data_IF_444597746403
#
_entry.id   IF_444597746403
#
_cell.length_a   1.000
_cell.length_b   1.000
_cell.length_c   1.000
_cell.angle_alpha   90.00
_cell.angle_beta   90.00
_cell.angle_gamma   90.00
#
_symmetry.space_group_name_H-M   'P 1'
#
loop_
_entity.id
_entity.type
_entity.pdbx_description
1 polymer ?
2 water ?
#
# COMPACT_ATOMS: atom_id res chain seq x y z
N UNK A 11 -7.54 16.43 -17.98
CA UNK A 11 -7.68 16.72 -16.52
C UNK A 11 -6.92 17.99 -16.15
N UNK A 12 -7.54 18.82 -15.32
CA UNK A 12 -6.93 20.07 -14.86
C UNK A 12 -5.85 19.79 -13.82
N UNK A 13 -5.07 20.81 -13.48
CA UNK A 13 -4.00 20.67 -12.49
C UNK A 13 -4.50 20.23 -11.12
N UNK A 14 -5.54 20.90 -10.63
CA UNK A 14 -6.12 20.57 -9.34
C UNK A 14 -6.75 19.18 -9.34
N UNK A 15 -7.28 18.77 -10.48
CA UNK A 15 -7.91 17.46 -10.54
C UNK A 15 -6.82 16.40 -10.44
N UNK A 16 -5.73 16.60 -11.17
CA UNK A 16 -4.64 15.64 -11.13
C UNK A 16 -4.12 15.49 -9.71
N UNK A 17 -3.89 16.61 -9.03
CA UNK A 17 -3.40 16.61 -7.64
C UNK A 17 -4.38 15.89 -6.71
N UNK A 18 -5.66 16.18 -6.87
CA UNK A 18 -6.70 15.56 -6.05
C UNK A 18 -6.77 14.05 -6.23
N UNK A 19 -6.81 13.60 -7.47
CA UNK A 19 -6.90 12.17 -7.72
C UNK A 19 -5.64 11.47 -7.20
N UNK A 20 -4.48 12.06 -7.44
CA UNK A 20 -3.21 11.49 -7.02
C UNK A 20 -3.12 11.36 -5.52
N UNK A 21 -3.61 12.38 -4.83
CA UNK A 21 -3.57 12.39 -3.37
C UNK A 21 -4.52 11.32 -2.83
N UNK A 22 -5.67 11.19 -3.46
CA UNK A 22 -6.64 10.20 -3.03
C UNK A 22 -6.02 8.81 -3.23
N UNK A 23 -5.38 8.61 -4.39
CA UNK A 23 -4.72 7.35 -4.71
C UNK A 23 -3.68 7.00 -3.64
N UNK A 24 -2.88 7.99 -3.25
CA UNK A 24 -1.86 7.80 -2.24
C UNK A 24 -2.47 7.36 -0.91
N UNK A 25 -3.46 8.12 -0.43
CA UNK A 25 -4.12 7.81 0.82
C UNK A 25 -4.73 6.41 0.77
N UNK A 26 -5.40 6.09 -0.34
CA UNK A 26 -6.01 4.77 -0.50
C UNK A 26 -4.97 3.66 -0.53
N UNK A 27 -3.84 3.93 -1.18
CA UNK A 27 -2.78 2.95 -1.26
C UNK A 27 -2.25 2.62 0.14
N UNK A 28 -2.01 3.64 0.96
CA UNK A 28 -1.49 3.38 2.30
C UNK A 28 -2.50 2.59 3.13
N UNK A 29 -3.76 3.01 3.11
CA UNK A 29 -4.79 2.33 3.85
C UNK A 29 -4.91 0.85 3.42
N UNK A 30 -4.82 0.57 2.12
CA UNK A 30 -4.92 -0.80 1.66
C UNK A 30 -3.79 -1.67 2.21
N UNK A 31 -2.58 -1.12 2.27
CA UNK A 31 -1.45 -1.88 2.80
C UNK A 31 -1.65 -2.16 4.29
N UNK A 32 -2.00 -1.13 5.05
CA UNK A 32 -2.24 -1.31 6.48
C UNK A 32 -3.27 -2.43 6.66
N UNK A 33 -4.36 -2.37 5.89
CA UNK A 33 -5.37 -3.41 6.01
C UNK A 33 -4.77 -4.79 5.80
N UNK A 34 -4.05 -4.96 4.70
CA UNK A 34 -3.45 -6.27 4.38
C UNK A 34 -2.57 -6.78 5.52
N UNK A 35 -1.57 -5.99 5.91
CA UNK A 35 -0.66 -6.41 6.98
C UNK A 35 -1.40 -6.69 8.29
N UNK A 36 -2.37 -5.84 8.63
CA UNK A 36 -3.11 -6.04 9.87
C UNK A 36 -3.85 -7.38 9.85
N UNK A 37 -4.38 -7.73 8.68
CA UNK A 37 -5.12 -8.98 8.54
C UNK A 37 -4.21 -10.21 8.63
N UNK A 38 -2.94 -10.07 8.25
CA UNK A 38 -1.99 -11.19 8.29
C UNK A 38 -1.57 -11.59 9.71
N UNK A 39 -1.54 -10.61 10.59
CA UNK A 39 -1.12 -10.87 11.96
C UNK A 39 -0.57 -9.58 12.54
N UNK A 40 0.15 -9.67 13.65
CA UNK A 40 0.67 -8.48 14.32
C UNK A 40 1.82 -7.84 13.56
N UNK A 41 2.11 -6.61 13.94
CA UNK A 41 3.19 -5.81 13.35
C UNK A 41 4.56 -6.37 13.73
N UNK A 42 5.42 -6.52 12.73
CA UNK A 42 6.76 -7.03 12.96
C UNK A 42 7.71 -5.89 12.64
N UNK A 43 8.99 -6.08 12.91
CA UNK A 43 9.96 -5.03 12.58
C UNK A 43 10.03 -4.90 11.07
N UNK A 44 10.00 -6.03 10.37
CA UNK A 44 10.08 -6.00 8.91
C UNK A 44 8.96 -5.13 8.37
N UNK A 45 7.75 -5.39 8.83
CA UNK A 45 6.60 -4.62 8.37
C UNK A 45 6.67 -3.19 8.79
N UNK A 46 7.13 -2.90 10.00
CA UNK A 46 7.18 -1.49 10.37
C UNK A 46 8.15 -0.74 9.47
N UNK A 47 9.28 -1.38 9.12
CA UNK A 47 10.28 -0.73 8.26
C UNK A 47 9.72 -0.48 6.88
N UNK A 48 8.98 -1.46 6.38
CA UNK A 48 8.36 -1.32 5.08
C UNK A 48 7.37 -0.15 5.13
N UNK A 49 6.56 -0.10 6.18
CA UNK A 49 5.58 0.97 6.31
C UNK A 49 6.28 2.32 6.35
N UNK A 50 7.39 2.40 7.07
CA UNK A 50 8.13 3.65 7.12
C UNK A 50 8.55 4.13 5.74
N UNK A 51 9.01 3.21 4.90
CA UNK A 51 9.41 3.55 3.55
C UNK A 51 8.20 3.94 2.73
N UNK A 52 7.11 3.19 2.88
CA UNK A 52 5.89 3.46 2.14
C UNK A 52 5.29 4.83 2.50
N UNK A 53 5.23 5.17 3.79
CA UNK A 53 4.66 6.46 4.17
C UNK A 53 5.53 7.61 3.65
N UNK A 54 6.83 7.36 3.49
CA UNK A 54 7.74 8.37 2.98
C UNK A 54 7.43 8.63 1.51
N UNK A 55 7.38 7.57 0.72
CA UNK A 55 7.11 7.72 -0.70
C UNK A 55 5.71 8.27 -1.01
N UNK A 56 4.72 7.93 -0.19
CA UNK A 56 3.35 8.39 -0.43
C UNK A 56 2.97 9.66 0.33
N UNK A 57 3.94 10.25 1.04
CA UNK A 57 3.70 11.49 1.80
C UNK A 57 2.58 11.36 2.82
N UNK A 58 2.69 10.32 3.64
CA UNK A 58 1.73 10.03 4.70
C UNK A 58 2.39 10.46 6.01
N UNK A 59 1.72 11.33 6.76
CA UNK A 59 2.22 11.82 8.04
C UNK A 59 2.12 10.74 9.12
N UNK A 60 2.93 10.89 10.16
CA UNK A 60 2.92 9.94 11.25
C UNK A 60 1.53 9.89 11.91
N UNK A 61 0.87 11.04 12.01
CA UNK A 61 -0.46 11.11 12.61
C UNK A 61 -1.48 10.34 11.77
N UNK A 62 -1.38 10.48 10.44
CA UNK A 62 -2.27 9.77 9.55
C UNK A 62 -2.00 8.28 9.68
N UNK A 63 -0.72 7.94 9.69
CA UNK A 63 -0.29 6.56 9.84
C UNK A 63 -0.95 5.94 11.08
N UNK A 64 -0.84 6.63 12.21
CA UNK A 64 -1.43 6.13 13.45
C UNK A 64 -2.93 5.99 13.33
N UNK A 65 -3.56 6.93 12.65
CA UNK A 65 -5.00 6.85 12.48
C UNK A 65 -5.36 5.56 11.69
N UNK A 66 -4.67 5.31 10.57
CA UNK A 66 -4.98 4.11 9.80
C UNK A 66 -4.78 2.86 10.67
N UNK A 67 -3.71 2.85 11.47
CA UNK A 67 -3.46 1.71 12.34
C UNK A 67 -4.62 1.46 13.32
N UNK A 68 -5.07 2.49 14.04
CA UNK A 68 -6.18 2.31 14.99
C UNK A 68 -7.48 1.85 14.28
N UNK A 69 -7.79 2.49 13.16
CA UNK A 69 -8.96 2.16 12.35
C UNK A 69 -8.86 0.67 12.03
N UNK A 70 -7.69 0.26 11.52
CA UNK A 70 -7.49 -1.13 11.16
C UNK A 70 -7.58 -2.04 12.37
N UNK A 71 -6.94 -1.69 13.48
CA UNK A 71 -7.05 -2.60 14.62
C UNK A 71 -8.50 -2.66 15.14
N UNK A 72 -9.25 -1.57 14.98
CA UNK A 72 -10.66 -1.53 15.42
C UNK A 72 -11.59 -2.22 14.43
N UNK A 73 -11.08 -2.56 13.24
CA UNK A 73 -11.90 -3.19 12.21
C UNK A 73 -12.23 -4.61 12.67
N UNK A 74 -13.47 -4.87 13.07
CA UNK A 74 -13.79 -6.20 13.56
C UNK A 74 -13.63 -7.33 12.52
N UNK A 75 -13.76 -7.00 11.25
CA UNK A 75 -13.60 -8.00 10.21
C UNK A 75 -12.12 -8.33 10.00
N UNK A 76 -11.26 -7.31 10.02
CA UNK A 76 -9.82 -7.53 9.85
C UNK A 76 -9.35 -8.33 11.05
N UNK A 77 -9.89 -7.99 12.22
CA UNK A 77 -9.55 -8.67 13.46
C UNK A 77 -9.99 -10.14 13.39
N UNK A 78 -11.19 -10.39 12.86
CA UNK A 78 -11.64 -11.77 12.77
C UNK A 78 -10.65 -12.49 11.85
N UNK A 79 -10.28 -11.84 10.74
CA UNK A 79 -9.34 -12.43 9.79
C UNK A 79 -8.02 -12.78 10.47
N UNK A 80 -7.45 -11.82 11.21
CA UNK A 80 -6.18 -12.07 11.89
C UNK A 80 -6.38 -13.22 12.86
N UNK A 81 -7.47 -13.13 13.62
CA UNK A 81 -7.86 -14.13 14.61
C UNK A 81 -7.71 -15.55 14.04
N UNK A 82 -8.23 -15.77 12.83
CA UNK A 82 -8.17 -17.07 12.15
C UNK A 82 -6.84 -17.39 11.48
N UNK A 83 -6.22 -16.39 10.87
CA UNK A 83 -4.95 -16.61 10.19
C UNK A 83 -3.77 -16.82 11.12
N UNK A 84 -3.64 -16.01 12.16
CA UNK A 84 -2.49 -16.18 13.06
C UNK A 84 -2.73 -16.19 14.57
N UNK A 85 -3.99 -16.21 15.00
CA UNK A 85 -4.25 -16.25 16.43
C UNK A 85 -5.07 -15.12 17.06
N UNK A 86 -5.55 -15.32 18.30
CA UNK A 86 -6.36 -14.34 19.03
C UNK A 86 -5.58 -13.06 19.33
N UNK A 87 -4.44 -13.22 20.00
CA UNK A 87 -3.62 -12.08 20.34
C UNK A 87 -2.60 -11.85 19.25
N UNK A 88 -3.00 -11.11 18.22
CA UNK A 88 -2.12 -10.79 17.11
C UNK A 88 -2.41 -9.34 16.72
N UNK A 89 -2.67 -8.53 17.74
CA UNK A 89 -2.96 -7.12 17.55
C UNK A 89 -2.24 -6.30 18.62
N UNK A 90 -1.44 -7.00 19.42
CA UNK A 90 -0.67 -6.40 20.52
C UNK A 90 0.19 -5.19 20.12
N UNK A 91 1.14 -5.40 19.20
CA UNK A 91 2.03 -4.32 18.74
C UNK A 91 1.28 -3.27 17.94
N UNK A 92 0.31 -3.69 17.12
CA UNK A 92 -0.48 -2.73 16.35
C UNK A 92 -1.18 -1.72 17.26
N UNK A 93 -1.82 -2.20 18.32
CA UNK A 93 -2.57 -1.35 19.24
C UNK A 93 -1.73 -0.25 19.85
N UNK A 94 -0.49 -0.57 20.20
CA UNK A 94 0.44 0.39 20.78
C UNK A 94 0.90 1.34 19.69
N UNK A 95 1.32 0.75 18.56
CA UNK A 95 1.79 1.51 17.41
C UNK A 95 0.86 2.66 17.09
N UNK A 96 -0.44 2.38 17.14
CA UNK A 96 -1.43 3.40 16.81
C UNK A 96 -1.84 4.39 17.87
N UNK A 97 -1.36 4.22 19.10
CA UNK A 97 -1.73 5.13 20.19
C UNK A 97 -1.71 6.58 19.76
N UNK A 98 -2.74 7.34 20.12
CA UNK A 98 -2.76 8.76 19.75
C UNK A 98 -1.62 9.49 20.46
N UNK A 99 -1.33 10.70 20.00
CA UNK A 99 -0.28 11.52 20.57
C UNK A 99 -0.81 12.32 21.75
N UNK A 100 0.08 12.75 22.63
CA UNK A 100 -0.33 13.55 23.78
C UNK A 100 -1.18 14.71 23.25
N UNK A 101 -2.33 15.00 23.89
CA UNK A 101 -3.21 16.09 23.44
C UNK A 101 -2.64 17.48 23.76
N UNK A 102 -2.34 18.27 22.74
CA UNK A 102 -1.76 19.59 22.97
C UNK A 102 -2.66 20.56 23.71
N UNK A 103 -3.46 21.30 22.95
CA UNK A 103 -4.36 22.35 23.42
C UNK A 103 -4.90 22.96 22.14
N UNK A 104 -6.19 23.43 22.07
CA UNK A 104 -6.58 23.96 20.75
C UNK A 104 -5.60 24.92 20.08
N UNK A 105 -5.24 24.62 18.84
CA UNK A 105 -4.49 25.61 18.13
C UNK A 105 -2.98 25.49 18.21
N UNK A 106 -2.43 24.57 18.92
CA UNK A 106 -0.97 24.62 18.85
C UNK A 106 -0.35 24.25 20.18
N UNK A 107 -1.20 24.04 21.04
N UNK B 10 -19.82 -14.80 12.26
CA UNK B 10 -18.71 -15.67 12.05
C UNK B 10 -18.60 -16.03 10.58
N UNK B 11 -17.32 -16.04 10.31
CA UNK B 11 -16.71 -16.35 9.07
C UNK B 11 -15.80 -17.55 9.28
N UNK B 12 -15.72 -18.39 8.27
CA UNK B 12 -14.88 -19.56 8.38
C UNK B 12 -13.42 -19.24 8.03
N UNK B 13 -12.52 -20.11 8.47
CA UNK B 13 -11.10 -19.89 8.22
C UNK B 13 -10.78 -19.80 6.73
N UNK B 14 -11.49 -20.57 5.92
CA UNK B 14 -11.29 -20.56 4.48
C UNK B 14 -11.66 -19.18 3.91
N UNK B 15 -12.84 -18.67 4.26
CA UNK B 15 -13.24 -17.36 3.76
C UNK B 15 -12.23 -16.30 4.20
N UNK B 16 -11.76 -16.39 5.44
CA UNK B 16 -10.77 -15.43 5.93
C UNK B 16 -9.53 -15.45 5.05
N UNK B 17 -9.11 -16.65 4.66
CA UNK B 17 -7.94 -16.79 3.81
C UNK B 17 -8.14 -16.08 2.47
N UNK B 18 -9.33 -16.23 1.92
CA UNK B 18 -9.65 -15.60 0.64
C UNK B 18 -9.75 -14.08 0.77
N UNK B 19 -10.34 -13.61 1.86
CA UNK B 19 -10.45 -12.18 2.03
C UNK B 19 -9.02 -11.63 2.16
N UNK B 20 -8.21 -12.32 2.96
CA UNK B 20 -6.83 -11.91 3.15
C UNK B 20 -6.11 -11.86 1.78
N UNK B 21 -6.31 -12.87 0.95
CA UNK B 21 -5.64 -12.88 -0.34
C UNK B 21 -6.04 -11.66 -1.12
N UNK B 22 -7.34 -11.41 -1.16
CA UNK B 22 -7.92 -10.27 -1.85
C UNK B 22 -7.30 -8.95 -1.35
N UNK B 23 -7.18 -8.80 -0.03
CA UNK B 23 -6.60 -7.59 0.54
C UNK B 23 -5.16 -7.40 0.10
N UNK B 24 -4.40 -8.51 0.07
CA UNK B 24 -3.00 -8.48 -0.36
C UNK B 24 -2.92 -8.01 -1.80
N UNK B 25 -3.75 -8.59 -2.68
CA UNK B 25 -3.74 -8.19 -4.09
C UNK B 25 -4.17 -6.73 -4.31
N UNK B 26 -5.25 -6.31 -3.66
CA UNK B 26 -5.71 -4.94 -3.79
C UNK B 26 -4.68 -3.93 -3.29
N UNK B 27 -4.01 -4.27 -2.19
CA UNK B 27 -2.99 -3.43 -1.57
C UNK B 27 -1.83 -3.23 -2.52
N UNK B 28 -1.38 -4.28 -3.18
CA UNK B 28 -0.27 -4.11 -4.11
C UNK B 28 -0.72 -3.27 -5.30
N UNK B 29 -1.93 -3.54 -5.80
CA UNK B 29 -2.47 -2.80 -6.94
C UNK B 29 -2.60 -1.31 -6.63
N UNK B 30 -3.15 -0.99 -5.47
CA UNK B 30 -3.29 0.40 -5.09
C UNK B 30 -1.97 1.14 -5.03
N UNK B 31 -0.89 0.45 -4.65
CA UNK B 31 0.42 1.12 -4.58
C UNK B 31 0.96 1.31 -6.00
N UNK B 32 0.85 0.28 -6.83
CA UNK B 32 1.29 0.38 -8.22
C UNK B 32 0.59 1.57 -8.86
N UNK B 33 -0.71 1.66 -8.65
CA UNK B 33 -1.47 2.77 -9.23
C UNK B 33 -0.95 4.13 -8.77
N UNK B 34 -0.84 4.30 -7.46
CA UNK B 34 -0.36 5.55 -6.89
C UNK B 34 1.02 5.94 -7.41
N UNK B 35 1.96 5.00 -7.36
CA UNK B 35 3.32 5.29 -7.80
C UNK B 35 3.32 5.68 -9.27
N UNK B 36 2.55 4.97 -10.08
CA UNK B 36 2.51 5.27 -11.51
C UNK B 36 2.04 6.70 -11.79
N UNK B 37 1.04 7.17 -11.06
CA UNK B 37 0.50 8.52 -11.23
C UNK B 37 1.52 9.57 -10.82
N UNK B 38 2.47 9.17 -9.98
CA UNK B 38 3.48 10.12 -9.54
C UNK B 38 4.52 10.39 -10.62
N UNK B 39 4.79 9.39 -11.44
CA UNK B 39 5.77 9.56 -12.51
C UNK B 39 6.40 8.23 -12.87
N UNK B 40 7.62 8.25 -13.40
CA UNK B 40 8.25 6.99 -13.76
C UNK B 40 8.74 6.28 -12.51
N UNK B 41 8.93 4.97 -12.60
CA UNK B 41 9.40 4.20 -11.45
C UNK B 41 10.86 4.52 -11.15
N UNK B 42 11.15 4.97 -9.93
CA UNK B 42 12.52 5.27 -9.54
C UNK B 42 13.14 4.01 -8.95
N UNK B 43 14.45 4.04 -8.71
CA UNK B 43 15.14 2.89 -8.12
C UNK B 43 14.61 2.69 -6.70
N UNK B 44 14.40 3.81 -6.00
CA UNK B 44 13.87 3.77 -4.65
C UNK B 44 12.50 3.10 -4.67
N UNK B 45 11.70 3.46 -5.67
CA UNK B 45 10.36 2.91 -5.80
C UNK B 45 10.36 1.45 -6.20
N UNK B 46 11.31 1.05 -7.03
CA UNK B 46 11.36 -0.34 -7.43
C UNK B 46 11.66 -1.20 -6.20
N UNK B 47 12.67 -0.80 -5.41
CA UNK B 47 13.04 -1.56 -4.22
C UNK B 47 11.88 -1.70 -3.24
N UNK B 48 11.08 -0.65 -3.14
CA UNK B 48 9.91 -0.64 -2.28
C UNK B 48 8.94 -1.70 -2.79
N UNK B 49 8.72 -1.73 -4.10
CA UNK B 49 7.80 -2.73 -4.65
C UNK B 49 8.30 -4.18 -4.42
N UNK B 50 9.61 -4.39 -4.45
CA UNK B 50 10.13 -5.74 -4.22
C UNK B 50 9.85 -6.19 -2.79
N UNK B 51 10.00 -5.27 -1.85
CA UNK B 51 9.74 -5.59 -0.45
C UNK B 51 8.22 -5.82 -0.29
N UNK B 52 7.44 -4.95 -0.90
CA UNK B 52 5.99 -5.09 -0.86
C UNK B 52 5.60 -6.48 -1.36
N UNK B 53 6.12 -6.86 -2.52
CA UNK B 53 5.76 -8.14 -3.07
C UNK B 53 6.24 -9.34 -2.25
N UNK B 54 7.19 -9.12 -1.34
CA UNK B 54 7.64 -10.21 -0.48
C UNK B 54 6.58 -10.39 0.60
N UNK B 55 6.32 -9.29 1.30
CA UNK B 55 5.37 -9.25 2.41
C UNK B 55 3.93 -9.60 2.01
N UNK B 56 3.54 -9.21 0.80
CA UNK B 56 2.20 -9.47 0.31
C UNK B 56 2.17 -10.70 -0.58
N UNK B 57 3.29 -11.42 -0.63
CA UNK B 57 3.42 -12.62 -1.48
C UNK B 57 2.84 -12.38 -2.87
N UNK B 58 3.50 -11.50 -3.61
CA UNK B 58 3.08 -11.16 -4.96
C UNK B 58 4.00 -11.81 -6.00
N UNK B 59 3.43 -12.63 -6.87
CA UNK B 59 4.20 -13.30 -7.91
C UNK B 59 4.69 -12.33 -8.98
N UNK B 60 5.71 -12.74 -9.74
CA UNK B 60 6.23 -11.89 -10.79
C UNK B 60 5.15 -11.66 -11.85
N UNK B 61 4.31 -12.67 -12.06
CA UNK B 61 3.24 -12.52 -13.03
C UNK B 61 2.25 -11.43 -12.57
N UNK B 62 1.94 -11.41 -11.28
CA UNK B 62 1.02 -10.42 -10.70
C UNK B 62 1.57 -9.03 -10.94
N UNK B 63 2.84 -8.87 -10.59
CA UNK B 63 3.56 -7.61 -10.72
C UNK B 63 3.44 -7.10 -12.13
N UNK B 64 3.73 -7.96 -13.12
CA UNK B 64 3.65 -7.56 -14.53
C UNK B 64 2.26 -7.11 -14.93
N UNK B 65 1.24 -7.88 -14.55
CA UNK B 65 -0.12 -7.51 -14.89
C UNK B 65 -0.46 -6.13 -14.34
N UNK B 66 -0.19 -5.90 -13.06
CA UNK B 66 -0.48 -4.60 -12.46
C UNK B 66 0.25 -3.44 -13.17
N UNK B 67 1.54 -3.62 -13.44
CA UNK B 67 2.31 -2.59 -14.12
C UNK B 67 1.73 -2.36 -15.51
N UNK B 68 1.51 -3.44 -16.26
CA UNK B 68 0.96 -3.32 -17.61
C UNK B 68 -0.36 -2.56 -17.56
N UNK B 69 -1.21 -2.90 -16.59
CA UNK B 69 -2.48 -2.21 -16.41
C UNK B 69 -2.24 -0.72 -16.15
N UNK B 70 -1.39 -0.44 -15.18
CA UNK B 70 -1.12 0.94 -14.80
C UNK B 70 -0.48 1.78 -15.91
N UNK B 71 0.59 1.27 -16.48
CA UNK B 71 1.29 2.01 -17.51
C UNK B 71 0.40 2.27 -18.72
N UNK B 72 -0.61 1.42 -18.92
CA UNK B 72 -1.53 1.57 -20.05
C UNK B 72 -2.87 2.20 -19.65
N UNK B 73 -2.94 2.73 -18.43
CA UNK B 73 -4.13 3.38 -17.90
C UNK B 73 -4.08 4.88 -18.26
N UNK B 74 -5.04 5.34 -19.06
CA UNK B 74 -5.08 6.74 -19.48
C UNK B 74 -5.12 7.77 -18.35
N UNK B 75 -5.95 7.52 -17.34
CA UNK B 75 -6.04 8.43 -16.20
C UNK B 75 -4.69 8.56 -15.50
N UNK B 76 -4.19 7.43 -15.00
CA UNK B 76 -2.92 7.41 -14.28
C UNK B 76 -1.81 8.09 -15.06
N UNK B 77 -1.73 7.79 -16.36
CA UNK B 77 -0.71 8.37 -17.23
C UNK B 77 -0.88 9.89 -17.34
N UNK B 78 -2.11 10.35 -17.52
CA UNK B 78 -2.33 11.79 -17.60
C UNK B 78 -1.80 12.46 -16.31
N UNK B 79 -2.09 11.87 -15.15
CA UNK B 79 -1.64 12.42 -13.88
C UNK B 79 -0.12 12.51 -13.88
N UNK B 80 0.52 11.42 -14.30
CA UNK B 80 1.99 11.33 -14.35
C UNK B 80 2.60 12.42 -15.25
N UNK B 81 2.00 12.67 -16.41
CA UNK B 81 2.55 13.71 -17.26
C UNK B 81 2.42 15.06 -16.54
N UNK B 82 1.24 15.35 -16.02
CA UNK B 82 1.01 16.61 -15.28
C UNK B 82 1.98 16.75 -14.12
N UNK B 83 2.25 15.63 -13.45
CA UNK B 83 3.15 15.63 -12.30
C UNK B 83 4.63 15.62 -12.60
N UNK B 84 5.06 15.00 -13.71
CA UNK B 84 6.50 14.95 -13.90
C UNK B 84 7.02 14.96 -15.35
N UNK B 85 6.20 15.34 -16.33
CA UNK B 85 6.81 15.43 -17.65
C UNK B 85 6.46 14.22 -18.54
N UNK B 86 6.64 14.39 -19.88
CA UNK B 86 6.27 13.39 -20.90
C UNK B 86 7.05 12.07 -21.01
N UNK B 87 8.10 11.87 -20.22
CA UNK B 87 8.80 10.60 -20.33
C UNK B 87 8.75 9.91 -18.97
N UNK B 88 7.54 9.52 -18.59
CA UNK B 88 7.29 8.90 -17.29
C UNK B 88 6.90 7.42 -17.37
N UNK B 89 7.31 6.74 -18.44
CA UNK B 89 6.92 5.35 -18.62
C UNK B 89 8.07 4.41 -18.92
N UNK B 90 9.22 4.97 -19.28
CA UNK B 90 10.38 4.17 -19.62
C UNK B 90 10.61 2.99 -18.71
N UNK B 91 10.82 3.28 -17.43
CA UNK B 91 11.08 2.27 -16.43
C UNK B 91 9.87 1.37 -16.18
N UNK B 92 8.67 1.94 -16.21
CA UNK B 92 7.46 1.14 -16.00
C UNK B 92 7.32 0.14 -17.16
N UNK B 93 7.72 0.56 -18.36
CA UNK B 93 7.61 -0.30 -19.54
C UNK B 93 8.53 -1.51 -19.43
N UNK B 94 9.74 -1.29 -18.92
CA UNK B 94 10.67 -2.40 -18.78
C UNK B 94 10.14 -3.33 -17.70
N UNK B 95 9.64 -2.76 -16.61
CA UNK B 95 9.10 -3.58 -15.53
C UNK B 95 7.98 -4.46 -16.02
N UNK B 96 7.20 -3.95 -16.97
CA UNK B 96 6.09 -4.72 -17.49
C UNK B 96 6.57 -5.93 -18.26
N UNK B 97 7.85 -5.95 -18.58
CA UNK B 97 8.42 -7.07 -19.33
C UNK B 97 9.32 -7.95 -18.47
N UNK B 98 9.23 -7.77 -17.16
CA UNK B 98 10.04 -8.54 -16.21
C UNK B 98 9.68 -10.06 -16.15
N UNK B 99 10.69 -10.92 -16.04
CA UNK B 99 10.48 -12.38 -15.95
C UNK B 99 11.15 -12.96 -14.70
N UNK B 100 12.20 -12.29 -14.23
CA UNK B 100 12.94 -12.70 -13.03
C UNK B 100 12.41 -11.96 -11.80
N UNK B 101 12.52 -12.61 -10.63
CA UNK B 101 12.04 -12.01 -9.38
C UNK B 101 12.56 -10.62 -9.09
N UNK B 102 11.63 -9.76 -8.70
CA UNK B 102 11.91 -8.37 -8.36
C UNK B 102 12.87 -8.35 -7.17
N UNK B 103 12.63 -9.26 -6.22
CA UNK B 103 13.46 -9.34 -5.03
C UNK B 103 12.99 -8.36 -3.98
N UNK B 104 13.89 -7.76 -3.22
CA UNK B 104 13.46 -6.84 -2.19
C UNK B 104 14.20 -5.52 -2.32
N UNK B 105 14.03 -4.83 -3.36
#
# INVERSE_FOLDING_TARGET
>A
MPVVWPTLLDLSRDECKRILRKLELEAYAGVISALRAQGDLTKEKKDLLGELSKVLSISTERHRAEVRRAVNDERLTTIAHNMSGPNSSSEWSIEGRRLVPLMPRLVP
>B
MPVVWPTLLDLSRDECKRILRKLELEAYAGVISALRAQGDLTKEKKDLLGELSKVLSISTERHRAEVRRAVNDERLTTIAHNMSGPNSSSEWSIEGRRLVPLMPRLVP
#
